data_IF_643666087792
#
_entry.id   IF_643666087792
#
_cell.length_a   1.000
_cell.length_b   1.000
_cell.length_c   1.000
_cell.angle_alpha   90.00
_cell.angle_beta   90.00
_cell.angle_gamma   90.00
#
_symmetry.space_group_name_H-M   'P 1'
#
loop_
_entity.id
_entity.type
_entity.pdbx_description
1 polymer ?
2 non-polymer ?
#
# COMPACT_ATOMS: atom_id res chain seq x y z
N UNK A 1 2.37 18.22 -3.37
CA UNK A 1 3.66 18.05 -4.09
C UNK A 1 3.41 16.87 -4.98
N UNK A 2 4.16 16.72 -6.06
CA UNK A 2 4.01 15.49 -6.83
C UNK A 2 5.15 14.60 -6.43
N UNK A 3 4.85 13.33 -6.28
CA UNK A 3 5.90 12.39 -5.93
C UNK A 3 5.93 11.28 -6.95
N UNK A 4 7.11 11.08 -7.49
CA UNK A 4 7.28 9.88 -8.30
C UNK A 4 7.59 8.73 -7.39
N UNK A 5 7.51 7.54 -7.95
CA UNK A 5 7.58 6.34 -7.14
C UNK A 5 8.87 5.58 -7.27
N UNK A 6 9.93 6.31 -7.64
CA UNK A 6 11.24 5.62 -7.70
C UNK A 6 11.77 5.31 -6.33
N UNK A 7 11.30 6.09 -5.37
CA UNK A 7 11.67 5.69 -4.02
C UNK A 7 10.39 5.62 -3.25
N UNK A 8 10.45 5.04 -2.04
CA UNK A 8 9.24 4.93 -1.23
C UNK A 8 8.72 6.32 -0.91
N UNK A 9 7.40 6.53 -1.02
CA UNK A 9 6.86 7.88 -0.75
C UNK A 9 6.71 8.11 0.75
N UNK A 10 7.74 8.65 1.35
CA UNK A 10 7.74 8.91 2.79
C UNK A 10 7.43 10.37 3.06
N UNK A 11 6.63 10.63 4.10
CA UNK A 11 6.45 12.01 4.54
C UNK A 11 6.68 12.17 6.05
N UNK A 12 6.87 13.39 6.45
CA UNK A 12 6.83 13.70 7.88
C UNK A 12 5.42 14.00 8.41
N UNK A 13 5.07 13.33 9.49
CA UNK A 13 3.83 13.67 10.17
C UNK A 13 4.10 14.19 11.59
N UNK A 14 3.22 15.08 12.05
CA UNK A 14 3.25 15.37 13.47
C UNK A 14 1.96 14.84 14.03
N UNK A 15 2.12 14.06 15.07
CA UNK A 15 0.96 13.52 15.73
C UNK A 15 1.22 13.42 17.20
N UNK A 16 0.26 13.91 17.96
CA UNK A 16 0.39 13.84 19.41
C UNK A 16 1.63 14.51 19.97
N UNK A 17 2.02 15.61 19.34
CA UNK A 17 3.27 16.24 19.76
C UNK A 17 4.56 15.57 19.30
N UNK A 18 4.48 14.46 18.56
CA UNK A 18 5.71 13.80 18.15
C UNK A 18 5.83 13.79 16.65
N UNK A 19 7.05 13.70 16.20
CA UNK A 19 7.35 13.81 14.78
C UNK A 19 7.74 12.43 14.31
N UNK A 20 7.13 11.97 13.22
CA UNK A 20 7.37 10.65 12.65
C UNK A 20 7.53 10.75 11.14
N UNK A 21 8.02 9.68 10.53
CA UNK A 21 7.93 9.54 9.08
C UNK A 21 6.98 8.39 8.73
N UNK A 22 6.30 8.52 7.60
CA UNK A 22 5.26 7.54 7.30
C UNK A 22 5.17 7.38 5.80
N UNK A 23 4.72 6.22 5.37
CA UNK A 23 4.57 5.93 3.95
C UNK A 23 3.20 6.36 3.47
N UNK A 24 3.16 6.97 2.30
CA UNK A 24 1.85 7.17 1.69
C UNK A 24 1.41 5.91 0.99
N UNK A 25 0.32 5.33 1.47
CA UNK A 25 0.00 3.98 1.04
C UNK A 25 -1.39 3.87 0.46
N UNK A 26 -1.47 3.97 -0.85
CA UNK A 26 -2.79 3.85 -1.46
C UNK A 26 -3.48 2.49 -1.33
N UNK A 27 -2.71 1.49 -0.92
CA UNK A 27 -3.38 0.18 -0.75
C UNK A 27 -4.08 -0.01 0.59
N UNK A 28 -3.86 0.92 1.52
CA UNK A 28 -4.36 0.76 2.86
C UNK A 28 -5.62 1.55 2.96
N UNK A 29 -6.68 0.92 3.44
CA UNK A 29 -7.88 1.74 3.63
C UNK A 29 -7.77 2.73 4.75
N UNK A 30 -7.09 2.31 5.80
CA UNK A 30 -7.00 3.06 7.05
C UNK A 30 -5.56 3.35 7.35
N UNK A 31 -5.30 4.22 8.32
CA UNK A 31 -3.95 4.53 8.80
C UNK A 31 -3.59 3.68 9.99
N UNK A 32 -2.38 3.14 9.96
CA UNK A 32 -1.86 2.37 11.08
C UNK A 32 -0.41 2.71 11.37
N UNK A 33 -0.16 2.96 12.64
CA UNK A 33 1.12 3.44 13.10
C UNK A 33 1.67 2.48 14.13
N UNK A 34 3.00 2.46 14.21
CA UNK A 34 3.66 1.70 15.25
C UNK A 34 3.24 2.21 16.62
N UNK A 35 3.47 1.37 17.62
CA UNK A 35 3.24 1.74 19.01
C UNK A 35 3.87 3.07 19.35
N UNK A 36 3.03 3.91 19.91
CA UNK A 36 3.44 5.23 20.35
C UNK A 36 2.36 5.68 21.30
N UNK A 37 2.67 6.70 22.11
CA UNK A 37 1.69 7.06 23.13
C UNK A 37 0.67 8.07 22.62
N UNK A 38 -0.58 7.66 22.63
CA UNK A 38 -1.64 8.63 22.41
C UNK A 38 -2.40 8.72 23.70
N UNK A 39 -2.99 9.89 23.96
CA UNK A 39 -3.84 9.93 25.13
C UNK A 39 -5.24 9.47 24.79
N UNK A 40 -5.82 8.77 25.71
CA UNK A 40 -7.27 8.72 25.58
C UNK A 40 -7.84 7.37 25.28
N UNK A 41 -9.01 7.45 24.68
CA UNK A 41 -9.82 6.24 24.54
C UNK A 41 -9.45 5.56 23.27
N UNK A 42 -9.55 4.26 23.32
CA UNK A 42 -9.42 3.51 22.09
C UNK A 42 -10.31 2.32 22.16
N UNK A 43 -10.42 1.64 21.05
CA UNK A 43 -11.12 0.37 21.00
C UNK A 43 -10.12 -0.65 20.46
N UNK A 44 -10.22 -1.93 20.83
CA UNK A 44 -9.44 -2.97 20.10
C UNK A 44 -9.99 -3.21 18.71
N UNK A 45 -9.13 -3.60 17.79
CA UNK A 45 -9.56 -3.96 16.44
C UNK A 45 -8.55 -4.97 15.94
N UNK A 46 -8.88 -5.68 14.86
CA UNK A 46 -7.90 -6.58 14.24
C UNK A 46 -7.92 -6.30 12.78
N UNK A 47 -6.76 -6.19 12.17
CA UNK A 47 -6.74 -5.91 10.73
C UNK A 47 -5.91 -6.98 10.08
N UNK A 48 -6.20 -7.24 8.82
CA UNK A 48 -5.48 -8.29 8.12
C UNK A 48 -4.58 -7.67 7.09
N UNK A 49 -3.40 -8.24 6.98
CA UNK A 49 -2.40 -7.78 6.05
C UNK A 49 -1.92 -8.97 5.24
N UNK A 50 -0.89 -8.71 4.43
CA UNK A 50 -0.16 -9.82 3.85
C UNK A 50 0.54 -10.49 4.99
N UNK A 51 0.39 -11.78 5.08
CA UNK A 51 1.10 -12.32 6.25
C UNK A 51 0.19 -12.65 7.42
N UNK A 52 -0.96 -12.00 7.51
CA UNK A 52 -1.82 -12.35 8.66
C UNK A 52 -2.50 -11.17 9.30
N UNK A 53 -2.80 -11.32 10.57
CA UNK A 53 -3.65 -10.33 11.21
C UNK A 53 -2.90 -9.71 12.33
N UNK A 54 -3.21 -8.46 12.62
CA UNK A 54 -2.74 -7.96 13.92
C UNK A 54 -3.87 -7.34 14.72
N UNK A 55 -3.66 -7.34 16.03
CA UNK A 55 -4.61 -6.61 16.84
C UNK A 55 -4.10 -5.19 17.07
N UNK A 56 -4.99 -4.25 17.02
CA UNK A 56 -4.55 -2.87 16.95
C UNK A 56 -5.50 -2.10 17.83
N UNK A 57 -5.10 -0.90 18.26
CA UNK A 57 -6.05 -0.05 18.97
C UNK A 57 -6.53 1.04 18.07
N UNK A 58 -7.84 1.16 17.98
CA UNK A 58 -8.44 2.27 17.24
C UNK A 58 -8.69 3.51 18.09
N UNK A 59 -8.18 4.66 17.65
CA UNK A 59 -8.45 5.94 18.30
C UNK A 59 -9.15 6.79 17.28
N UNK A 60 -10.20 7.46 17.71
CA UNK A 60 -10.95 8.23 16.71
C UNK A 60 -10.61 9.67 16.86
N UNK A 61 -10.88 10.44 15.82
CA UNK A 61 -10.73 11.91 15.89
C UNK A 61 -9.35 12.37 16.35
N UNK A 62 -8.33 11.71 15.81
CA UNK A 62 -6.95 12.16 16.05
C UNK A 62 -6.51 13.10 14.97
N UNK A 63 -5.99 14.23 15.42
CA UNK A 63 -5.41 15.22 14.52
C UNK A 63 -4.03 14.74 14.06
N UNK A 64 -3.79 14.81 12.76
CA UNK A 64 -2.45 14.53 12.27
C UNK A 64 -2.11 15.69 11.39
N UNK A 65 -0.83 16.08 11.35
CA UNK A 65 -0.36 17.00 10.30
C UNK A 65 0.59 16.29 9.39
N UNK A 66 0.28 16.30 8.10
CA UNK A 66 1.00 15.45 7.14
C UNK A 66 1.54 16.41 6.16
N UNK A 67 2.87 16.48 6.02
CA UNK A 67 3.39 17.69 5.34
C UNK A 67 2.78 18.93 6.04
N UNK A 68 2.34 19.96 5.34
CA UNK A 68 1.74 21.05 6.14
C UNK A 68 0.21 21.05 6.18
N UNK A 69 -0.36 19.84 6.18
CA UNK A 69 -1.82 19.76 6.02
C UNK A 69 -2.34 19.08 7.27
N UNK A 70 -3.40 19.62 7.83
CA UNK A 70 -3.93 18.96 9.02
C UNK A 70 -5.12 18.12 8.65
N UNK A 71 -5.28 17.01 9.33
CA UNK A 71 -6.40 16.14 9.05
C UNK A 71 -6.81 15.62 10.40
N UNK A 72 -8.04 15.14 10.52
CA UNK A 72 -8.49 14.46 11.74
C UNK A 72 -9.11 13.16 11.31
N UNK A 73 -8.87 12.11 12.06
CA UNK A 73 -9.49 10.87 11.67
C UNK A 73 -9.10 9.80 12.63
N UNK A 74 -9.46 8.60 12.24
CA UNK A 74 -9.16 7.44 13.04
C UNK A 74 -7.75 7.01 12.74
N UNK A 75 -6.99 6.70 13.78
CA UNK A 75 -5.72 6.03 13.52
C UNK A 75 -5.75 4.76 14.29
N UNK A 76 -5.14 3.75 13.70
CA UNK A 76 -4.98 2.47 14.36
C UNK A 76 -3.55 2.45 14.79
N UNK A 77 -3.29 2.10 16.04
CA UNK A 77 -1.89 2.01 16.50
C UNK A 77 -1.62 0.54 16.73
N UNK A 78 -0.41 0.06 16.45
CA UNK A 78 -0.17 -1.38 16.65
C UNK A 78 1.22 -1.80 16.17
N UNK A 79 1.48 -3.09 16.27
CA UNK A 79 2.78 -3.56 15.78
C UNK A 79 2.81 -3.71 14.27
N UNK A 80 2.76 -2.61 13.56
CA UNK A 80 3.13 -2.68 12.15
C UNK A 80 4.60 -2.43 12.09
N UNK A 81 5.29 -3.02 11.13
CA UNK A 81 6.69 -2.60 10.95
C UNK A 81 6.93 -1.18 10.43
N UNK A 82 5.94 -0.61 9.73
CA UNK A 82 6.11 0.73 9.18
C UNK A 82 4.83 1.50 9.36
N UNK A 83 4.98 2.81 9.44
CA UNK A 83 3.79 3.62 9.65
C UNK A 83 3.21 3.87 8.29
N UNK A 84 1.92 3.63 8.12
CA UNK A 84 1.30 3.85 6.82
C UNK A 84 0.11 4.77 6.92
N UNK A 85 0.09 5.69 5.97
CA UNK A 85 -1.07 6.54 5.82
C UNK A 85 -1.95 5.99 4.71
N UNK A 86 -3.18 5.65 5.09
CA UNK A 86 -4.09 5.01 4.17
C UNK A 86 -5.15 5.98 3.71
N UNK A 87 -6.05 5.46 2.90
CA UNK A 87 -6.93 6.33 2.14
C UNK A 87 -7.88 7.21 2.94
N UNK A 88 -8.24 6.73 4.13
CA UNK A 88 -8.98 7.59 5.08
C UNK A 88 -8.37 8.92 5.41
N UNK A 89 -7.06 9.03 5.32
CA UNK A 89 -6.45 10.36 5.51
C UNK A 89 -6.00 10.93 4.20
N UNK A 90 -5.66 10.03 3.29
CA UNK A 90 -5.23 10.43 1.97
C UNK A 90 -6.30 11.21 1.24
N UNK A 91 -7.54 10.85 1.43
CA UNK A 91 -8.56 11.71 0.82
C UNK A 91 -8.67 13.12 1.42
N UNK A 92 -8.43 13.21 2.73
CA UNK A 92 -8.45 14.52 3.40
C UNK A 92 -7.41 15.53 2.93
N UNK A 93 -6.25 15.01 2.58
CA UNK A 93 -5.30 15.97 2.04
C UNK A 93 -5.33 16.10 0.53
N UNK A 94 -6.35 15.51 -0.10
CA UNK A 94 -6.50 15.75 -1.53
C UNK A 94 -5.54 15.01 -2.45
N UNK A 95 -5.04 13.91 -1.94
CA UNK A 95 -4.09 13.14 -2.73
C UNK A 95 -4.75 12.37 -3.88
N UNK A 96 -4.21 12.51 -5.09
CA UNK A 96 -4.60 11.70 -6.26
C UNK A 96 -3.47 10.83 -6.80
N UNK A 97 -3.93 9.82 -7.50
CA UNK A 97 -2.99 8.97 -8.21
C UNK A 97 -3.14 9.34 -9.66
N UNK A 98 -2.03 9.41 -10.35
CA UNK A 98 -2.10 9.82 -11.74
C UNK A 98 -1.22 8.98 -12.55
N UNK A 99 -1.83 8.40 -13.52
CA UNK A 99 -1.08 7.91 -14.67
C UNK A 99 -2.02 8.26 -15.74
N UNK B 1 -5.05 7.98 -16.02
CA UNK B 1 -6.09 9.01 -15.80
C UNK B 1 -5.77 9.45 -14.39
N UNK B 2 -6.59 10.36 -13.91
CA UNK B 2 -6.44 10.65 -12.49
C UNK B 2 -7.42 9.79 -11.70
N UNK B 3 -6.97 9.33 -10.55
CA UNK B 3 -7.84 8.56 -9.69
C UNK B 3 -7.75 9.14 -8.30
N UNK B 4 -8.92 9.42 -7.77
CA UNK B 4 -9.03 9.87 -6.40
C UNK B 4 -9.16 8.63 -5.49
N UNK B 5 -9.00 8.85 -4.20
CA UNK B 5 -8.87 7.67 -3.37
C UNK B 5 -10.05 7.42 -2.47
N UNK B 6 -11.24 7.80 -2.92
CA UNK B 6 -12.42 7.53 -2.11
C UNK B 6 -12.83 6.09 -2.15
N UNK B 7 -12.41 5.41 -3.21
CA UNK B 7 -12.59 3.97 -3.18
C UNK B 7 -11.26 3.34 -3.49
N UNK B 8 -11.16 2.03 -3.28
CA UNK B 8 -9.90 1.36 -3.64
C UNK B 8 -9.53 1.54 -5.12
N UNK B 9 -8.25 1.90 -5.36
CA UNK B 9 -7.83 2.06 -6.76
C UNK B 9 -7.54 0.71 -7.43
N UNK B 10 -8.61 0.08 -7.92
CA UNK B 10 -8.40 -1.17 -8.65
C UNK B 10 -8.25 -0.92 -10.11
N UNK B 11 -7.40 -1.71 -10.76
CA UNK B 11 -7.29 -1.68 -12.22
C UNK B 11 -7.42 -3.08 -12.75
N UNK B 12 -7.73 -3.20 -14.04
CA UNK B 12 -7.66 -4.53 -14.64
C UNK B 12 -6.25 -4.79 -15.14
N UNK B 13 -5.78 -6.01 -14.92
CA UNK B 13 -4.52 -6.38 -15.56
C UNK B 13 -4.73 -7.59 -16.45
N UNK B 14 -3.87 -7.72 -17.45
CA UNK B 14 -3.80 -9.01 -18.14
C UNK B 14 -2.41 -9.55 -17.93
N UNK B 15 -2.37 -10.79 -17.48
CA UNK B 15 -1.10 -11.38 -17.12
C UNK B 15 -1.19 -12.88 -17.42
N UNK B 16 -0.24 -13.39 -18.19
CA UNK B 16 -0.31 -14.84 -18.52
C UNK B 16 -1.55 -15.36 -19.25
N UNK B 17 -2.10 -14.46 -20.05
CA UNK B 17 -3.35 -14.76 -20.72
C UNK B 17 -4.60 -14.63 -19.87
N UNK B 18 -4.45 -14.31 -18.60
CA UNK B 18 -5.63 -14.23 -17.76
C UNK B 18 -5.90 -12.80 -17.36
N UNK B 19 -7.19 -12.52 -17.14
CA UNK B 19 -7.61 -11.17 -16.73
C UNK B 19 -7.88 -11.15 -15.24
N UNK B 20 -7.32 -10.18 -14.53
CA UNK B 20 -7.52 -10.09 -13.09
C UNK B 20 -7.69 -8.65 -12.74
N UNK B 21 -8.09 -8.39 -11.51
CA UNK B 21 -8.05 -6.99 -11.04
C UNK B 21 -7.00 -6.83 -9.97
N UNK B 22 -6.43 -5.65 -9.93
CA UNK B 22 -5.36 -5.44 -8.97
C UNK B 22 -5.45 -4.06 -8.34
N UNK B 23 -4.82 -3.97 -7.19
CA UNK B 23 -4.81 -2.73 -6.44
C UNK B 23 -3.54 -1.97 -6.72
N UNK B 24 -3.70 -0.72 -7.03
CA UNK B 24 -2.49 0.11 -7.20
C UNK B 24 -1.95 0.48 -5.84
N UNK B 25 -0.73 0.06 -5.56
CA UNK B 25 -0.34 0.17 -4.15
C UNK B 25 1.00 0.86 -3.99
N UNK B 26 0.97 2.14 -3.62
CA UNK B 26 2.23 2.85 -3.44
C UNK B 26 3.08 2.39 -2.23
N UNK B 27 2.45 1.72 -1.28
CA UNK B 27 3.26 1.28 -0.15
C UNK B 27 4.11 0.05 -0.44
N UNK B 28 3.86 -0.60 -1.58
CA UNK B 28 4.47 -1.88 -1.87
C UNK B 28 5.61 -1.70 -2.82
N UNK B 29 6.75 -2.28 -2.45
CA UNK B 29 7.90 -2.14 -3.35
C UNK B 29 7.77 -2.92 -4.64
N UNK B 30 7.19 -4.09 -4.46
CA UNK B 30 7.07 -5.07 -5.53
C UNK B 30 5.63 -5.41 -5.75
N UNK B 31 5.38 -6.12 -6.83
CA UNK B 31 4.06 -6.65 -7.18
C UNK B 31 3.90 -8.07 -6.70
N UNK B 32 2.73 -8.33 -6.15
CA UNK B 32 2.44 -9.62 -5.51
C UNK B 32 1.05 -10.06 -5.90
N UNK B 33 0.98 -11.24 -6.53
CA UNK B 33 -0.27 -11.74 -7.05
C UNK B 33 -0.69 -13.00 -6.34
N UNK B 34 -1.99 -13.18 -6.30
CA UNK B 34 -2.53 -14.43 -5.77
C UNK B 34 -2.03 -15.60 -6.60
N UNK B 35 -2.08 -16.78 -6.02
CA UNK B 35 -1.48 -17.92 -6.70
C UNK B 35 -2.14 -18.11 -8.05
N UNK B 36 -1.33 -18.25 -9.08
CA UNK B 36 -1.89 -18.46 -10.40
C UNK B 36 -0.90 -19.27 -11.19
N UNK B 37 -1.36 -19.65 -12.38
CA UNK B 37 -0.62 -20.51 -13.31
C UNK B 37 0.27 -19.61 -14.13
N UNK B 38 1.57 -19.84 -14.02
CA UNK B 38 2.48 -18.97 -14.75
C UNK B 38 3.63 -19.80 -15.23
N UNK B 39 4.01 -19.64 -16.50
CA UNK B 39 5.25 -20.28 -16.96
C UNK B 39 6.45 -19.42 -16.62
N UNK B 40 7.59 -19.98 -16.24
CA UNK B 40 7.81 -21.40 -16.08
C UNK B 40 8.79 -21.61 -14.95
N UNK B 41 9.86 -20.82 -14.94
CA UNK B 41 10.78 -21.05 -13.83
C UNK B 41 10.84 -19.83 -12.94
N UNK B 42 11.15 -20.08 -11.67
CA UNK B 42 10.95 -19.07 -10.63
C UNK B 42 11.87 -19.32 -9.46
N UNK B 43 11.97 -18.34 -8.58
CA UNK B 43 12.81 -18.49 -7.39
C UNK B 43 12.03 -18.20 -6.11
N UNK B 44 12.20 -19.01 -5.04
CA UNK B 44 11.42 -18.75 -3.81
C UNK B 44 11.90 -17.50 -3.09
N UNK B 45 10.97 -16.78 -2.49
CA UNK B 45 11.33 -15.62 -1.67
C UNK B 45 10.42 -15.61 -0.45
N UNK B 46 10.77 -14.77 0.53
CA UNK B 46 9.88 -14.42 1.66
C UNK B 46 9.53 -12.98 1.48
N UNK B 47 8.32 -12.58 1.78
CA UNK B 47 8.17 -11.13 1.96
C UNK B 47 7.50 -10.91 3.29
N UNK B 48 7.78 -9.76 3.89
CA UNK B 48 7.07 -9.46 5.12
C UNK B 48 6.01 -8.38 4.91
N UNK B 49 4.90 -8.51 5.61
CA UNK B 49 3.92 -7.44 5.64
C UNK B 49 3.39 -7.23 7.04
N UNK B 50 2.28 -6.52 7.12
CA UNK B 50 1.57 -6.52 8.40
C UNK B 50 1.03 -7.93 8.63
N UNK B 51 1.22 -8.45 9.82
CA UNK B 51 0.73 -9.82 9.94
C UNK B 51 1.86 -10.81 9.94
N UNK B 52 2.89 -10.54 9.16
CA UNK B 52 3.96 -11.52 9.19
C UNK B 52 4.51 -11.74 7.81
N UNK B 53 5.19 -12.86 7.67
CA UNK B 53 5.88 -13.03 6.40
C UNK B 53 5.20 -14.06 5.57
N UNK B 54 5.36 -13.98 4.27
CA UNK B 54 4.88 -15.12 3.48
C UNK B 54 5.97 -15.63 2.56
N UNK B 55 5.79 -16.84 2.08
CA UNK B 55 6.74 -17.37 1.11
C UNK B 55 6.10 -17.28 -0.26
N UNK B 56 6.85 -16.78 -1.23
CA UNK B 56 6.28 -16.50 -2.56
C UNK B 56 7.23 -17.04 -3.61
N UNK B 57 6.75 -17.09 -4.85
CA UNK B 57 7.63 -17.47 -5.93
C UNK B 57 7.94 -16.24 -6.74
N UNK B 58 9.18 -16.07 -7.11
CA UNK B 58 9.55 -14.91 -7.91
C UNK B 58 9.75 -15.27 -9.36
N UNK B 59 9.02 -14.58 -10.23
CA UNK B 59 9.13 -14.75 -11.68
C UNK B 59 9.64 -13.45 -12.22
N UNK B 60 10.71 -13.52 -12.99
CA UNK B 60 11.23 -12.24 -13.48
C UNK B 60 10.84 -12.12 -14.90
N UNK B 61 10.94 -10.91 -15.41
CA UNK B 61 10.61 -10.67 -16.82
C UNK B 61 9.25 -11.15 -17.29
N UNK B 62 8.25 -10.91 -16.45
CA UNK B 62 6.88 -11.23 -16.86
C UNK B 62 6.22 -10.03 -17.52
N UNK B 63 5.48 -10.30 -18.59
CA UNK B 63 4.72 -9.24 -19.25
C UNK B 63 3.37 -9.06 -18.58
N UNK B 64 3.03 -7.84 -18.25
CA UNK B 64 1.74 -7.52 -17.64
C UNK B 64 1.16 -6.36 -18.39
N UNK B 65 -0.14 -6.39 -18.63
CA UNK B 65 -0.82 -5.19 -19.14
C UNK B 65 -1.75 -4.63 -18.11
N UNK B 66 -1.46 -3.41 -17.67
CA UNK B 66 -2.18 -2.75 -16.56
C UNK B 66 -2.90 -1.59 -17.17
N UNK B 67 -4.21 -1.57 -17.10
CA UNK B 67 -4.93 -0.80 -18.14
C UNK B 67 -4.34 -1.19 -19.53
N UNK B 68 -4.01 -0.23 -20.38
CA UNK B 68 -3.52 -0.71 -21.68
C UNK B 68 -2.02 -0.80 -21.73
N UNK B 69 -1.39 -0.57 -20.58
CA UNK B 69 0.03 -0.26 -20.64
C UNK B 69 0.80 -1.51 -20.41
N UNK B 70 1.75 -1.75 -21.26
CA UNK B 70 2.53 -2.96 -21.02
C UNK B 70 3.70 -2.62 -20.11
N UNK B 71 4.06 -3.57 -19.24
CA UNK B 71 5.31 -3.47 -18.51
C UNK B 71 5.88 -4.86 -18.39
N UNK B 72 7.19 -4.95 -18.13
CA UNK B 72 7.87 -6.24 -17.95
C UNK B 72 8.56 -6.10 -16.63
N UNK B 73 8.39 -7.06 -15.76
CA UNK B 73 9.09 -6.88 -14.48
C UNK B 73 9.00 -8.14 -13.71
N UNK B 74 9.43 -8.03 -12.49
CA UNK B 74 9.29 -9.16 -11.57
C UNK B 74 7.90 -9.22 -10.98
N UNK B 75 7.30 -10.40 -10.91
CA UNK B 75 6.10 -10.53 -10.08
C UNK B 75 6.34 -11.59 -9.06
N UNK B 76 5.79 -11.40 -7.87
CA UNK B 76 5.83 -12.44 -6.83
C UNK B 76 4.47 -13.06 -6.74
N UNK B 77 4.41 -14.38 -6.76
CA UNK B 77 3.11 -15.04 -6.73
C UNK B 77 3.06 -15.82 -5.44
N UNK B 78 1.91 -15.81 -4.81
CA UNK B 78 1.93 -16.37 -3.48
C UNK B 78 0.62 -16.15 -2.81
N UNK B 79 0.59 -16.51 -1.53
CA UNK B 79 -0.67 -16.45 -0.79
C UNK B 79 -1.12 -15.05 -0.34
N UNK B 80 -1.11 -14.10 -1.27
CA UNK B 80 -1.67 -12.83 -0.84
C UNK B 80 -3.18 -12.95 -0.89
N UNK B 81 -3.86 -12.27 0.03
CA UNK B 81 -5.30 -12.11 -0.13
C UNK B 81 -5.70 -11.14 -1.25
N UNK B 82 -4.74 -10.34 -1.74
CA UNK B 82 -5.08 -9.33 -2.73
C UNK B 82 -3.92 -9.10 -3.69
N UNK B 83 -4.28 -8.94 -4.94
CA UNK B 83 -3.30 -8.68 -5.98
C UNK B 83 -2.86 -7.24 -5.84
N UNK B 84 -1.57 -7.06 -5.65
CA UNK B 84 -0.99 -5.75 -5.36
C UNK B 84 0.00 -5.39 -6.45
N UNK B 85 -0.19 -4.22 -7.06
CA UNK B 85 0.81 -3.71 -7.98
C UNK B 85 1.62 -2.67 -7.26
N UNK B 86 2.88 -2.98 -7.02
CA UNK B 86 3.73 -2.06 -6.30
C UNK B 86 4.63 -1.21 -7.18
N UNK B 87 5.58 -0.56 -6.52
CA UNK B 87 6.35 0.46 -7.21
C UNK B 87 7.20 0.00 -8.35
N UNK B 88 7.66 -1.25 -8.27
CA UNK B 88 8.38 -1.74 -9.45
C UNK B 88 7.65 -1.61 -10.79
N UNK B 89 6.34 -1.80 -10.77
CA UNK B 89 5.68 -1.56 -12.05
C UNK B 89 4.98 -0.23 -12.17
N UNK B 90 4.69 0.39 -11.03
CA UNK B 90 4.04 1.71 -11.10
C UNK B 90 4.94 2.73 -11.75
N UNK B 91 6.22 2.57 -11.53
CA UNK B 91 7.11 3.48 -12.23
C UNK B 91 7.12 3.29 -13.72
N UNK B 92 6.94 2.03 -14.14
CA UNK B 92 6.93 1.78 -15.58
C UNK B 92 5.75 2.34 -16.30
N UNK B 93 4.61 2.36 -15.63
CA UNK B 93 3.50 3.02 -16.30
C UNK B 93 3.45 4.52 -16.07
N UNK B 94 4.45 5.02 -15.39
CA UNK B 94 4.52 6.47 -15.16
C UNK B 94 3.59 7.00 -14.08
N UNK B 95 3.20 6.16 -13.16
CA UNK B 95 2.28 6.65 -12.16
C UNK B 95 2.90 7.57 -11.12
N UNK B 96 2.22 8.67 -10.82
CA UNK B 96 2.63 9.59 -9.76
C UNK B 96 1.56 9.79 -8.70
N UNK B 97 2.07 10.27 -7.59
CA UNK B 97 1.23 10.61 -6.46
C UNK B 97 1.19 12.11 -6.42
N UNK B 98 0.02 12.67 -6.30
CA UNK B 98 -0.03 14.13 -6.33
C UNK B 98 -0.95 14.58 -5.26
N UNK B 99 -0.43 15.48 -4.48
CA UNK B 99 -1.25 16.32 -3.65
C UNK B 99 -0.60 17.65 -3.71
X LIG C 1 0.42 -4.84 3.69
X LIG C 1 1.83 -3.12 2.54
X LIG C 1 0.93 -2.50 1.48
X LIG C 1 -0.43 -2.16 2.06
X LIG C 1 -1.23 -3.39 2.43
X LIG C 1 2.56 -5.49 2.94
X LIG C 1 3.31 -5.61 1.66
X LIG C 1 2.68 -5.51 0.39
X LIG C 1 3.45 -5.70 -0.78
X LIG C 1 4.83 -5.98 -0.67
X LIG C 1 5.44 -6.08 0.61
X LIG C 1 4.68 -5.88 1.77
X LIG C 1 5.65 -6.22 -1.91
X LIG C 1 2.14 -2.22 3.75
X LIG C 1 3.43 -2.62 4.43
X LIG C 1 3.41 -3.08 5.76
X LIG C 1 4.61 -3.49 6.38
X LIG C 1 5.82 -3.46 5.65
X LIG C 1 5.85 -2.99 4.32
X LIG C 1 4.66 -2.57 3.71
X LIG C 1 -1.55 -4.34 1.25
X LIG C 1 -2.74 -5.24 1.54
X LIG C 1 -2.53 -6.61 1.83
X LIG C 1 -3.62 -7.44 2.16
X LIG C 1 -4.92 -6.88 2.21
X LIG C 1 -5.14 -5.51 1.91
X LIG C 1 -4.05 -4.69 1.58
X LIG C 1 -1.75 -4.57 4.60
X LIG C 1 -2.56 -3.47 5.20
X LIG C 1 -3.89 -3.80 5.51
X LIG C 1 -4.70 -2.87 6.16
X LIG C 1 -4.19 -1.60 6.49
X LIG C 1 -2.85 -1.26 6.17
X LIG C 1 -2.03 -2.19 5.52
X LIG C 1 -5.07 -0.61 7.21
X LIG C 1 1.51 -4.48 3.01
X LIG C 1 -0.77 -4.20 3.58
X LIG C 1 0.49 -5.80 4.45
X LIG C 1 1.62 -1.34 1.05
X LIG C 1 -1.20 -1.46 1.12
X LIG C 1 6.90 -5.49 -1.86
X LIG C 1 -6.38 -0.58 6.62
#
# INVERSE_FOLDING_TARGET
>A
PQVTLWQRPLVTIKIGGQLKEALLDTGADDTVLEEMSLPGRWKPKMIGGIGGFIKVRQYDQILIEICGHKAIGTVLVGPTPVNVIGRNLLTQIGCTLNF
>B
PQVTLWQRPLVTIKIGGQLKEALLDTGADDTVLEEMSLPGRWKPKMIGGIGGFIKVRQYDQILIEICGHKAIGTVLVGPTPVNVIGRNLLTQIGCTLNF
>C hetero
1 DMP C1 C3 C4 C5 C6 C20 C21 C22 C23 C24 C25 C26 C27 C30 C31 C32 C33 C34 C35 C36 C60 C61 C62 C63 C64 C65 C66 C70 C71 C72 C73 C74 C75 C76 C77 N2 N7 O1 O4 O5 O27 O77
#
